data_IF_036648713333
#
_entry.id   IF_036648713333
#
_cell.length_a   1.000
_cell.length_b   1.000
_cell.length_c   1.000
_cell.angle_alpha   90.00
_cell.angle_beta   90.00
_cell.angle_gamma   90.00
#
_symmetry.space_group_name_H-M   'P 1'
#
loop_
_entity.id
_entity.type
_entity.pdbx_description
1 polymer ?
#
# COMPACT_ATOMS: atom_id res chain seq x y z
N UNK A 1 -5.83 -21.70 25.38
CA UNK A 1 -4.55 -22.10 24.41
C UNK A 1 -5.11 -22.84 23.55
N UNK A 2 -5.53 -22.04 22.08
CA UNK A 2 -5.01 -21.09 21.67
C UNK A 2 -6.04 -20.43 21.00
N UNK A 3 -6.76 -19.27 20.88
CA UNK A 3 -7.66 -18.85 19.69
C UNK A 3 -6.96 -18.13 18.98
N UNK A 4 -6.51 -18.83 17.77
CA UNK A 4 -6.25 -18.75 16.04
C UNK A 4 -7.05 -17.50 15.82
N UNK A 5 -6.86 -16.47 16.00
CA UNK A 5 -7.19 -15.12 15.45
C UNK A 5 -7.52 -15.05 13.86
N UNK A 6 -8.82 -15.25 14.00
CA UNK A 6 -9.45 -15.44 12.30
C UNK A 6 -10.01 -13.84 12.28
N UNK A 7 -9.34 -13.02 12.31
CA UNK A 7 -9.19 -11.38 11.76
C UNK A 7 -8.66 -11.59 10.41
N UNK A 8 -9.29 -12.46 9.31
CA UNK A 8 -9.08 -12.32 7.67
C UNK A 8 -9.03 -11.13 7.52
N UNK A 9 -8.22 -10.20 7.96
CA UNK A 9 -8.48 -8.59 7.83
C UNK A 9 -8.81 -8.44 5.59
N UNK A 10 -9.25 -7.56 5.40
CA UNK A 10 -9.59 -7.52 4.22
C UNK A 10 -8.54 -6.31 3.93
N UNK A 11 -7.32 -7.56 3.52
CA UNK A 11 -6.34 -6.71 2.87
C UNK A 11 -6.12 -6.43 1.47
N UNK A 12 -5.81 -5.43 1.15
CA UNK A 12 -5.92 -5.10 -0.01
C UNK A 12 -4.62 -5.21 -0.65
N UNK A 13 -4.37 -6.44 -1.24
CA UNK A 13 -2.90 -6.17 -1.99
C UNK A 13 -2.40 -5.90 -3.25
N UNK A 14 -1.50 -5.22 -3.73
CA UNK A 14 -1.69 -4.48 -4.78
C UNK A 14 -0.34 -4.62 -5.23
N UNK A 15 0.46 -4.63 -6.30
CA UNK A 15 1.95 -4.37 -7.26
C UNK A 15 1.84 -2.86 -7.70
N UNK A 16 2.61 -2.05 -7.07
CA UNK A 16 2.63 -0.64 -7.65
C UNK A 16 4.22 -0.06 -7.82
N UNK A 17 4.29 0.37 -9.20
CA UNK A 17 5.60 1.15 -8.74
C UNK A 17 5.95 2.89 -8.54
N UNK A 18 7.01 2.69 -7.84
CA UNK A 18 7.19 4.33 -7.33
C UNK A 18 7.30 5.34 -8.66
N UNK A 19 7.13 5.74 -8.99
CA UNK A 19 7.05 6.64 -10.28
C UNK A 19 7.76 8.00 -9.85
N UNK A 20 8.18 8.36 -8.55
CA UNK A 20 8.29 9.52 -7.90
C UNK A 20 8.56 9.52 -6.22
N UNK A 21 9.39 10.19 -6.28
CA UNK A 21 9.69 10.55 -4.70
C UNK A 21 9.89 11.80 -4.58
N UNK A 22 9.27 12.87 -3.82
CA UNK A 22 9.75 14.21 -3.29
C UNK A 22 9.66 14.73 -2.02
N UNK A 23 10.87 15.44 -1.79
CA UNK A 23 10.55 15.94 -0.35
C UNK A 23 9.82 17.13 -0.31
N UNK A 24 8.90 17.25 0.31
CA UNK A 24 7.99 18.71 0.57
C UNK A 24 8.98 19.74 1.53
N UNK A 25 8.43 20.75 1.74
CA UNK A 25 9.08 21.58 2.20
C UNK A 25 9.33 21.84 4.01
N UNK A 26 8.69 20.79 4.54
CA UNK A 26 8.44 20.46 5.66
C UNK A 26 9.27 19.26 6.13
N UNK A 27 9.78 18.71 4.99
CA UNK A 27 10.86 17.50 5.32
C UNK A 27 10.10 16.80 5.50
N UNK A 28 9.07 16.77 4.82
CA UNK A 28 8.04 15.41 4.25
C UNK A 28 7.61 14.95 3.24
N UNK A 29 7.89 13.28 3.15
CA UNK A 29 7.69 12.51 1.89
C UNK A 29 6.45 12.66 1.32
N UNK A 30 6.43 12.97 -0.06
CA UNK A 30 5.51 12.61 -1.14
C UNK A 30 5.96 11.36 -1.98
N UNK A 31 5.07 10.38 -2.13
CA UNK A 31 5.49 9.04 -2.76
C UNK A 31 4.33 9.01 -3.46
N UNK A 32 4.60 8.82 -5.09
CA UNK A 32 3.59 8.68 -5.85
C UNK A 32 3.98 7.09 -6.95
N UNK A 33 2.88 6.63 -6.54
CA UNK A 33 2.27 4.83 -7.58
C UNK A 33 2.07 5.00 -8.37
N UNK A 34 2.57 4.41 -9.61
CA UNK A 34 1.74 4.28 -10.46
C UNK A 34 0.98 2.55 -10.05
N UNK A 35 -0.09 2.47 -10.48
CA UNK A 35 -0.46 0.82 -11.06
C UNK A 35 -0.44 0.78 -12.30
N UNK A 36 -0.98 -1.04 -12.35
CA UNK A 36 -0.88 -1.11 -13.56
C UNK A 36 -2.68 -0.92 -14.22
N UNK A 37 -2.95 -0.44 -15.48
CA UNK A 37 -4.15 0.28 -16.39
C UNK A 37 -5.49 -1.47 -16.18
N UNK A 38 -5.24 -2.38 -15.67
CA UNK A 38 -5.61 -3.43 -15.52
C UNK A 38 -6.56 -3.75 -13.61
N UNK A 39 -5.28 -3.01 -12.86
CA UNK A 39 -5.63 -2.65 -11.23
C UNK A 39 -6.67 -2.20 -11.29
N UNK A 40 -7.87 -1.96 -11.69
CA UNK A 40 -9.21 -1.20 -11.66
C UNK A 40 -9.85 -1.06 -10.16
N UNK A 41 -9.75 -2.85 -9.97
CA UNK A 41 -10.83 -2.99 -8.89
C UNK A 41 -9.95 -2.97 -7.93
N UNK A 42 -8.88 -2.73 -7.74
CA UNK A 42 -7.85 -2.25 -6.74
C UNK A 42 -7.74 -0.52 -6.39
N UNK A 43 -7.54 -0.19 -7.14
CA UNK A 43 -7.78 1.58 -7.45
C UNK A 43 -8.99 1.76 -7.04
N UNK A 44 -10.28 1.21 -6.92
CA UNK A 44 -11.52 1.33 -6.40
C UNK A 44 -11.33 1.12 -4.92
N UNK A 45 -11.07 -0.27 -4.61
CA UNK A 45 -10.92 -0.89 -2.95
C UNK A 45 -10.15 0.79 -2.45
N UNK A 46 -8.93 0.97 -2.92
CA UNK A 46 -8.30 1.83 -2.26
C UNK A 46 -9.20 3.48 -2.16
N UNK A 47 -9.98 3.84 -3.24
CA UNK A 47 -10.64 5.00 -2.72
C UNK A 47 -11.81 4.88 -1.99
N UNK A 48 -12.48 3.65 -1.72
CA UNK A 48 -13.24 3.23 -0.39
C UNK A 48 -12.44 3.14 0.82
N UNK A 49 -11.85 2.83 0.89
CA UNK A 49 -10.82 2.76 1.86
C UNK A 49 -10.08 4.12 2.26
N UNK A 50 -9.85 5.03 1.66
CA UNK A 50 -9.77 6.74 1.71
C UNK A 50 -10.81 7.07 2.95
N UNK A 51 -12.24 7.12 1.58
CA UNK A 51 -13.26 7.67 2.17
C UNK A 51 -13.94 6.99 3.21
N UNK A 52 -13.59 5.78 3.52
CA UNK A 52 -13.93 5.50 4.91
C UNK A 52 -12.66 5.83 6.12
N UNK A 53 -11.57 6.84 5.67
CA UNK A 53 -10.73 7.44 6.91
C UNK A 53 -9.69 6.50 7.25
N UNK A 54 -9.53 5.33 6.44
CA UNK A 54 -8.34 4.02 6.86
C UNK A 54 -6.86 4.74 7.12
N UNK A 55 -6.41 4.19 7.79
CA UNK A 55 -5.15 4.82 8.00
C UNK A 55 -3.92 4.11 7.43
N UNK A 56 -3.47 4.67 6.55
CA UNK A 56 -2.49 3.84 5.46
C UNK A 56 -0.97 3.89 6.35
N UNK A 57 -0.31 2.50 6.45
CA UNK A 57 1.00 2.18 7.21
C UNK A 57 1.59 2.30 5.79
N UNK A 58 3.04 2.66 5.58
CA UNK A 58 4.02 2.24 4.85
C UNK A 58 5.34 2.06 5.36
N UNK A 59 5.45 0.53 4.91
CA UNK A 59 6.64 -0.09 5.42
C UNK A 59 7.64 -0.53 4.07
N UNK A 60 8.85 0.13 4.92
CA UNK A 60 10.16 0.28 3.48
C UNK A 60 10.97 -0.65 3.85
N UNK A 61 11.16 -1.78 3.32
CA UNK A 61 12.18 -2.78 3.88
C UNK A 61 13.38 -2.56 3.07
N UNK A 62 14.57 -2.95 3.43
CA UNK A 62 15.80 -2.98 2.78
C UNK A 62 15.57 -4.04 1.70
N UNK A 63 16.00 -4.56 0.53
CA UNK A 63 15.91 -5.53 -0.18
C UNK A 63 16.73 -6.57 -0.39
N UNK A 64 16.67 -7.15 0.86
CA UNK A 64 17.77 -8.48 1.43
C UNK A 64 18.14 -9.51 0.16
N UNK A 65 16.74 -10.19 -0.28
CA UNK A 65 16.70 -10.98 -1.31
C UNK A 65 15.11 -10.43 -2.40
N UNK A 66 15.57 -10.67 -3.40
CA UNK A 66 14.42 -10.76 -4.35
C UNK A 66 12.95 -11.90 -4.18
N UNK A 67 12.26 -11.39 -3.63
CA UNK A 67 10.99 -11.69 -3.82
C UNK A 67 10.15 -11.84 -4.40
N UNK A 68 9.78 -12.54 -5.66
CA UNK A 68 8.90 -12.21 -6.38
C UNK A 68 7.35 -12.86 -5.49
N UNK A 69 6.47 -12.06 -5.85
CA UNK A 69 4.89 -11.97 -5.25
C UNK A 69 4.10 -12.11 -6.62
#
# INVERSE_FOLDING_TARGET
MSSDNTENEQLIKFSAQVSKVTTMADGGLRVVLDMAETEIDVARQFMQAKQAGAILEIVAVPVTEKKEW
#
